data_IF_852230271977
#
_entry.id   IF_852230271977
#
_cell.length_a   1.000
_cell.length_b   1.000
_cell.length_c   1.000
_cell.angle_alpha   90.00
_cell.angle_beta   90.00
_cell.angle_gamma   90.00
#
_symmetry.space_group_name_H-M   'P 1'
#
loop_
_entity.id
_entity.type
_entity.pdbx_description
1 polymer ?
#
# COMPACT_ATOMS: atom_id res chain seq x y z
N UNK A 1 0.10 4.00 -20.47
CA UNK A 1 0.38 3.48 -18.88
C UNK A 1 1.12 1.72 -18.88
N UNK A 2 1.93 2.07 -18.36
CA UNK A 2 2.16 0.40 -17.93
C UNK A 2 1.65 0.29 -16.47
N UNK A 3 0.54 -0.80 -16.50
CA UNK A 3 0.31 -1.27 -15.18
C UNK A 3 1.15 -2.07 -14.66
N UNK A 4 1.42 -1.52 -13.25
CA UNK A 4 2.32 -1.51 -12.17
C UNK A 4 2.49 -2.59 -11.86
N UNK A 5 3.49 -3.58 -12.01
CA UNK A 5 3.75 -5.04 -12.26
C UNK A 5 3.94 -5.71 -10.41
N UNK A 6 3.80 -6.26 -10.43
CA UNK A 6 3.79 -7.13 -8.93
C UNK A 6 5.62 -6.65 -8.27
N UNK A 7 6.13 -6.43 -9.12
CA UNK A 7 7.40 -5.93 -8.24
C UNK A 7 7.59 -5.14 -8.08
N UNK A 8 6.46 -3.82 -8.52
CA UNK A 8 6.65 -2.37 -8.24
C UNK A 8 5.82 -2.13 -7.04
N UNK A 9 4.54 -3.10 -7.11
CA UNK A 9 4.07 -3.14 -6.02
C UNK A 9 4.69 -3.78 -4.82
N UNK A 10 5.26 -4.72 -4.69
CA UNK A 10 6.20 -5.40 -3.82
C UNK A 10 7.03 -4.37 -3.68
N UNK A 11 7.89 -3.67 -4.00
CA UNK A 11 8.85 -2.42 -3.44
C UNK A 11 7.96 -1.83 -2.44
N UNK A 12 6.93 -0.84 -3.39
CA UNK A 12 6.11 -0.34 -2.68
C UNK A 12 5.49 -0.49 -1.23
N UNK A 13 5.37 -1.70 -1.31
CA UNK A 13 4.23 -1.97 -0.13
C UNK A 13 5.53 -2.42 0.88
N UNK A 14 6.77 -2.49 0.46
CA UNK A 14 7.93 -2.77 1.43
C UNK A 14 8.20 -1.90 1.73
N UNK A 15 8.21 -0.67 1.11
CA UNK A 15 8.80 1.17 1.56
C UNK A 15 7.74 1.46 2.52
N UNK A 16 6.82 1.09 2.16
CA UNK A 16 5.43 1.80 3.33
C UNK A 16 5.92 0.91 4.79
N UNK A 17 6.11 -0.23 4.43
CA UNK A 17 6.41 -0.96 6.07
C UNK A 17 7.61 -0.49 6.68
N UNK A 18 8.45 -0.45 5.42
CA UNK A 18 9.97 0.09 6.55
C UNK A 18 9.70 1.81 6.70
N UNK A 19 9.05 2.69 6.13
CA UNK A 19 9.01 4.57 6.42
C UNK A 19 7.95 4.99 7.37
N UNK A 20 6.55 4.32 7.20
CA UNK A 20 5.56 4.41 7.94
C UNK A 20 5.14 3.04 8.73
N UNK A 21 5.60 1.78 8.76
CA UNK A 21 5.26 1.00 9.57
C UNK A 21 4.84 0.01 8.90
N UNK A 22 4.91 -1.77 9.67
CA UNK A 22 4.17 -2.76 8.97
C UNK A 22 2.45 -2.84 9.19
N UNK A 23 2.04 -1.73 9.99
CA UNK A 23 0.44 -1.97 10.22
C UNK A 23 0.24 -1.67 8.83
N UNK A 24 0.52 0.30 8.59
CA UNK A 24 0.09 0.67 7.00
C UNK A 24 0.19 -0.33 5.88
N UNK A 25 1.34 -1.21 5.99
CA UNK A 25 1.60 -2.39 4.85
C UNK A 25 0.30 -3.33 5.07
N UNK A 26 -0.12 -3.83 6.36
CA UNK A 26 -0.69 -4.59 6.53
C UNK A 26 -2.36 -4.49 6.19
N UNK A 27 -2.74 -2.77 6.49
CA UNK A 27 -3.97 -1.92 6.46
C UNK A 27 -4.22 -2.29 5.08
N UNK A 28 -2.80 -1.40 4.16
CA UNK A 28 -3.50 -1.94 2.65
C UNK A 28 -3.69 -2.66 2.46
N UNK A 29 -3.08 -4.34 2.66
CA UNK A 29 -3.21 -5.49 2.27
C UNK A 29 -5.06 -5.56 2.83
N UNK A 30 -5.32 -5.37 3.67
CA UNK A 30 -6.46 -5.74 4.42
C UNK A 30 -7.68 -4.81 3.42
N UNK A 31 -7.08 -3.64 3.20
CA UNK A 31 -8.01 -3.34 1.69
C UNK A 31 -8.88 -3.81 1.20
N UNK A 32 -7.49 -4.72 0.65
CA UNK A 32 -8.11 -5.41 -0.96
C UNK A 32 -8.48 -6.98 -0.03
N UNK A 33 -8.61 -7.30 1.08
CA UNK A 33 -9.20 -8.29 1.57
C UNK A 33 -8.42 -9.77 1.15
N UNK A 34 -7.11 -9.52 1.46
CA UNK A 34 -5.86 -10.56 1.20
C UNK A 34 -4.61 -10.50 2.62
N UNK A 35 -3.99 -11.44 2.78
CA UNK A 35 -2.98 -11.20 3.59
C UNK A 35 -1.73 -11.00 2.93
N UNK A 36 -1.48 -10.91 1.48
CA UNK A 36 -0.35 -10.55 0.97
C UNK A 36 -0.50 -10.45 -0.93
N UNK A 37 0.54 -9.40 -1.08
CA UNK A 37 0.62 -9.29 -2.39
C UNK A 37 0.18 -10.28 -3.50
N UNK A 38 0.73 -11.51 -3.43
CA UNK A 38 0.48 -12.73 -4.37
C UNK A 38 -0.84 -13.13 -4.54
N UNK A 39 -2.04 -12.50 -3.84
CA UNK A 39 -2.99 -12.86 -4.05
C UNK A 39 -3.93 -11.56 -4.59
N UNK A 40 -3.00 -10.40 -4.69
CA UNK A 40 -3.63 -9.11 -5.44
C UNK A 40 -4.03 -9.61 -6.81
N UNK A 41 -4.93 -9.85 -7.61
CA UNK A 41 -4.87 -9.77 -9.05
C UNK A 41 -4.47 -8.41 -9.93
N UNK A 42 -3.55 -8.53 -10.74
CA UNK A 42 -2.21 -7.56 -11.64
C UNK A 42 -3.47 -6.22 -11.82
N UNK A 43 -4.57 -6.19 -12.06
CA UNK A 43 -5.20 -5.20 -12.59
C UNK A 43 -5.94 -4.65 -11.31
N UNK A 44 -5.33 -5.40 -10.20
CA UNK A 44 -5.63 -4.18 -9.37
C UNK A 44 -4.21 -3.34 -8.31
N UNK A 45 -3.17 -3.99 -9.26
CA UNK A 45 -1.89 -3.21 -8.50
C UNK A 45 -1.99 -1.79 -8.80
N UNK A 46 -2.63 -0.78 -9.85
CA UNK A 46 -2.68 0.20 -10.14
C UNK A 46 -3.06 1.00 -8.62
N UNK A 47 -4.43 0.54 -8.59
CA UNK A 47 -5.23 0.84 -6.89
C UNK A 47 -4.80 0.53 -5.68
N UNK A 48 -3.52 -0.54 -5.56
CA UNK A 48 -2.99 -0.79 -4.28
C UNK A 48 -1.68 0.29 -4.58
N UNK A 49 -1.48 0.89 -5.31
CA UNK A 49 -0.50 1.96 -5.54
C UNK A 49 -0.77 3.23 -5.10
N UNK A 50 -2.30 3.44 -5.58
CA UNK A 50 -3.23 4.51 -4.67
C UNK A 50 -3.24 4.63 -3.82
N UNK A 51 -3.72 3.40 -2.87
CA UNK A 51 -3.63 3.32 -1.58
C UNK A 51 -2.10 3.76 -1.22
N UNK A 52 -1.15 2.81 -1.46
CA UNK A 52 0.30 3.14 -0.80
C UNK A 52 0.28 4.64 -0.87
N UNK A 53 0.52 5.36 -1.95
CA UNK A 53 0.86 7.01 -1.93
C UNK A 53 -0.03 7.84 -1.31
N UNK A 54 -1.43 7.34 -1.16
CA UNK A 54 -2.27 7.93 -0.27
C UNK A 54 -1.22 8.13 0.99
N UNK A 55 -1.07 6.82 1.93
CA UNK A 55 -0.62 6.53 3.14
C UNK A 55 1.19 7.65 3.31
N UNK A 56 1.26 7.38 2.02
CA UNK A 56 2.46 8.40 2.09
C UNK A 56 2.63 9.58 2.12
N UNK A 57 1.40 10.77 1.51
CA UNK A 57 0.95 12.01 1.15
C UNK A 57 0.17 12.28 2.94
N UNK A 58 -0.62 11.21 3.79
CA UNK A 58 -1.70 11.70 4.67
C UNK A 58 -0.29 11.82 5.90
N UNK A 59 0.91 11.20 5.55
CA UNK A 59 1.99 10.90 6.62
C UNK A 59 3.46 12.34 6.33
N UNK A 60 3.00 12.57 4.57
CA UNK A 60 4.02 14.08 5.06
C UNK A 60 2.74 14.93 4.90
N UNK A 61 1.51 15.34 5.23
CA UNK A 61 0.84 16.23 5.46
C UNK A 61 -0.04 16.47 7.19
N UNK A 62 0.90 15.29 7.69
CA UNK A 62 0.62 14.75 9.05
C UNK A 62 -0.52 14.29 10.13
N UNK A 63 -1.57 14.58 8.32
CA UNK A 63 -2.81 13.49 8.76
C UNK A 63 -2.88 12.31 9.68
N UNK A 64 -4.03 11.99 10.14
CA UNK A 64 -3.90 10.74 11.15
C UNK A 64 -4.40 10.07 10.11
N UNK A 65 -3.30 8.75 10.09
CA UNK A 65 -3.89 7.26 9.24
C UNK A 65 -4.56 6.61 9.71
N UNK A 66 -5.41 5.89 8.65
CA UNK A 66 -6.56 5.43 9.09
C UNK A 66 -5.77 4.11 9.62
N UNK A 67 -4.74 3.79 10.25
CA UNK A 67 -4.57 2.86 11.46
C UNK A 67 -4.41 3.34 12.77
N UNK A 68 -4.52 4.61 13.12
CA UNK A 68 -3.83 5.26 14.39
C UNK A 68 -5.60 5.25 15.20
N UNK A 69 -5.92 4.44 15.62
CA UNK A 69 -7.04 4.25 16.61
C UNK A 69 -6.35 3.32 18.07
#
# INVERSE_FOLDING_TARGET
MSTPGYLEAAKALTALSKELGNTYAKDVLTSFGVAGLSQIPPELYPTLMERIEGFYIAHERGLPLDGET
#
